data_IF_805534345341
#
_entry.id   IF_805534345341
#
_cell.length_a   1.000
_cell.length_b   1.000
_cell.length_c   1.000
_cell.angle_alpha   90.00
_cell.angle_beta   90.00
_cell.angle_gamma   90.00
#
_symmetry.space_group_name_H-M   'P 1'
#
loop_
_entity.id
_entity.type
_entity.pdbx_description
1 polymer ?
#
# COMPACT_ATOMS: atom_id res chain seq x y z
N UNK A 1 4.17 -18.75 7.59
CA UNK A 1 3.94 -17.44 6.21
C UNK A 1 4.74 -16.53 6.26
N UNK A 2 5.36 -16.15 5.16
CA UNK A 2 5.89 -14.92 5.40
C UNK A 2 4.85 -13.57 5.08
N UNK A 3 4.93 -12.64 6.32
CA UNK A 3 4.00 -11.16 6.07
C UNK A 3 5.14 -10.21 5.74
N UNK A 4 5.41 -10.74 4.26
CA UNK A 4 6.52 -9.41 3.93
C UNK A 4 5.07 -9.18 2.90
N UNK A 5 4.84 -7.79 2.52
CA UNK A 5 4.31 -7.27 1.61
C UNK A 5 4.24 -6.97 0.40
N UNK A 6 3.61 -7.78 -0.80
CA UNK A 6 3.99 -7.75 -1.83
C UNK A 6 4.56 -6.52 -2.62
N UNK A 7 4.48 -5.93 -2.26
CA UNK A 7 5.13 -4.67 -2.76
C UNK A 7 5.29 -3.45 -1.83
N UNK A 8 6.05 -2.45 -1.55
CA UNK A 8 5.76 -1.34 -0.87
C UNK A 8 6.14 -0.15 -1.51
N UNK A 9 5.54 0.92 -1.91
CA UNK A 9 5.90 2.13 -2.80
C UNK A 9 5.81 3.46 -1.90
N UNK A 10 6.47 4.12 -1.86
CA UNK A 10 6.67 5.68 -1.18
C UNK A 10 6.91 6.69 -1.77
N UNK A 11 6.08 7.52 -1.27
CA UNK A 11 6.31 9.22 -1.63
C UNK A 11 6.95 10.29 -0.39
N UNK A 12 7.85 10.64 -0.58
CA UNK A 12 8.58 11.11 0.97
C UNK A 12 7.94 10.13 2.10
N UNK A 13 7.69 10.60 3.01
CA UNK A 13 7.16 9.84 4.07
C UNK A 13 6.10 9.27 4.37
N UNK A 14 5.36 8.70 3.21
CA UNK A 14 4.20 8.54 3.16
C UNK A 14 4.14 6.88 2.28
N UNK A 15 3.62 5.73 2.87
CA UNK A 15 4.56 4.41 2.22
C UNK A 15 3.04 3.92 2.13
N UNK A 16 3.08 3.24 0.71
CA UNK A 16 1.88 2.76 0.55
C UNK A 16 2.29 0.82 0.51
N UNK A 17 1.93 -0.21 1.75
CA UNK A 17 1.94 -1.20 1.56
C UNK A 17 0.59 -2.44 0.89
N UNK A 18 1.27 -2.90 -0.18
CA UNK A 18 0.43 -3.85 -0.72
C UNK A 18 0.65 -4.82 -0.30
N UNK A 19 -0.20 -6.20 -0.17
CA UNK A 19 -0.28 -7.02 0.72
C UNK A 19 -1.19 -8.10 -0.16
N UNK A 20 -0.82 -9.44 -0.81
CA UNK A 20 -1.38 -10.56 -1.75
C UNK A 20 -2.08 -11.54 -0.54
N UNK A 21 -3.13 -12.02 -0.41
CA UNK A 21 -3.70 -13.12 0.46
C UNK A 21 -4.13 -13.99 -0.73
N UNK A 22 -3.68 -15.06 -0.70
CA UNK A 22 -3.85 -15.99 -1.52
C UNK A 22 -5.17 -17.10 -0.53
N UNK A 23 -6.42 -17.07 -1.39
CA UNK A 23 -7.22 -18.29 -0.86
C UNK A 23 -7.82 -18.89 -2.18
N UNK A 24 -8.93 -19.83 -1.23
CA UNK A 24 -9.78 -20.85 -2.31
C UNK A 24 -10.32 -20.18 -3.49
N UNK A 25 -10.77 -19.03 -3.17
CA UNK A 25 -11.43 -17.94 -3.95
C UNK A 25 -10.56 -17.59 -5.19
N UNK A 26 -9.18 -17.56 -5.06
CA UNK A 26 -8.60 -16.60 -5.79
C UNK A 26 -7.35 -15.70 -5.06
N UNK A 27 -6.52 -14.78 -5.55
CA UNK A 27 -5.64 -14.17 -5.01
C UNK A 27 -6.57 -12.57 -4.50
N UNK A 28 -6.61 -11.94 -3.31
CA UNK A 28 -6.91 -10.65 -2.63
C UNK A 28 -6.29 -9.74 -1.97
N UNK A 29 -5.87 -8.56 -2.82
CA UNK A 29 -4.78 -7.80 -2.36
C UNK A 29 -5.83 -6.90 -1.66
N UNK A 30 -4.85 -6.05 -0.70
CA UNK A 30 -5.05 -4.78 -0.01
C UNK A 30 -4.06 -3.90 0.27
N UNK A 31 -4.32 -2.88 0.41
CA UNK A 31 -3.35 -1.60 0.51
C UNK A 31 -3.55 -0.67 2.18
N UNK A 32 -2.52 -0.43 2.76
CA UNK A 32 -2.33 -0.47 3.67
C UNK A 32 -1.39 1.11 4.11
N UNK A 33 -1.87 2.18 3.59
CA UNK A 33 -0.81 3.41 3.26
C UNK A 33 -1.01 4.11 4.65
N UNK A 34 0.50 4.89 4.85
CA UNK A 34 0.69 5.12 6.26
C UNK A 34 1.76 6.08 6.28
N UNK A 35 1.51 7.29 7.21
CA UNK A 35 2.88 8.56 7.09
C UNK A 35 3.96 7.86 8.27
N UNK A 36 4.98 8.21 7.95
CA UNK A 36 5.97 8.21 9.60
C UNK A 36 6.36 9.61 9.52
N UNK A 37 6.17 9.63 10.88
CA UNK A 37 6.59 10.84 11.66
C UNK A 37 7.61 10.41 12.64
N UNK A 38 8.57 11.46 13.23
CA UNK A 38 8.88 11.72 14.47
C UNK A 38 8.14 12.66 15.70
N UNK A 39 7.94 11.91 16.74
CA UNK A 39 7.39 12.13 18.11
C UNK A 39 8.15 13.44 18.79
N UNK A 40 7.77 13.89 20.17
CA UNK A 40 8.37 14.93 20.58
C UNK A 40 9.50 14.67 21.22
N UNK A 41 9.96 13.43 21.27
CA UNK A 41 10.36 12.43 21.68
C UNK A 41 11.94 12.11 20.64
N UNK A 42 11.68 12.34 19.57
CA UNK A 42 12.52 11.61 18.25
C UNK A 42 12.25 10.84 17.69
N UNK A 43 11.24 10.04 18.53
CA UNK A 43 11.27 8.36 17.96
C UNK A 43 10.17 8.45 16.76
N UNK A 44 10.67 7.48 15.66
CA UNK A 44 9.84 7.34 14.78
C UNK A 44 8.61 6.63 14.81
N UNK A 45 7.63 7.30 14.43
CA UNK A 45 6.10 7.01 14.58
C UNK A 45 5.25 6.57 13.51
N UNK A 46 4.05 5.76 13.03
CA UNK A 46 3.16 5.96 12.12
C UNK A 46 1.76 6.34 12.64
N UNK A 47 1.02 6.79 11.62
CA UNK A 47 0.01 7.34 11.60
C UNK A 47 -0.75 7.20 10.31
N UNK A 48 -2.35 7.28 10.22
CA UNK A 48 -3.08 6.48 9.47
C UNK A 48 -3.71 8.46 9.34
N UNK A 49 -3.42 9.76 9.99
CA UNK A 49 -3.87 10.60 9.30
C UNK A 49 -2.77 11.45 8.69
N UNK A 50 -3.70 12.00 7.71
CA UNK A 50 -2.94 13.36 6.61
C UNK A 50 -3.13 13.98 6.65
N UNK A 51 -2.41 14.98 6.58
CA UNK A 51 -2.08 16.53 6.32
C UNK A 51 -3.28 16.92 4.90
N UNK A 52 -3.58 17.96 4.74
CA UNK A 52 -4.29 18.54 3.32
C UNK A 52 -3.05 18.78 1.93
N UNK A 53 -1.85 18.76 2.56
CA UNK A 53 -0.76 18.89 1.55
C UNK A 53 -0.40 17.55 1.24
N UNK A 54 -0.75 16.20 2.22
CA UNK A 54 -0.29 15.40 1.63
C UNK A 54 -1.56 14.35 0.90
N UNK A 55 -2.51 15.06 1.29
CA UNK A 55 -3.63 14.13 0.55
C UNK A 55 -3.40 13.98 -1.41
N UNK A 56 -2.77 14.79 -2.14
CA UNK A 56 -1.90 14.27 -3.20
C UNK A 56 -1.33 13.44 -3.50
N UNK A 57 -0.23 13.26 -2.75
CA UNK A 57 0.36 12.30 -2.00
C UNK A 57 0.25 10.63 -2.15
N UNK A 58 -1.34 10.84 -1.22
CA UNK A 58 -2.11 9.71 -1.14
C UNK A 58 -2.72 8.97 -1.97
N UNK A 59 -3.46 10.33 -2.85
CA UNK A 59 -4.07 9.32 -3.86
C UNK A 59 -3.15 9.25 -5.00
N UNK A 60 -1.89 9.58 -5.26
CA UNK A 60 -0.84 9.15 -6.51
C UNK A 60 -0.49 8.00 -5.74
N UNK A 61 -0.50 7.76 -4.54
CA UNK A 61 0.25 6.41 -4.30
C UNK A 61 -1.42 5.62 -4.08
N UNK A 62 -2.39 5.52 -4.04
CA UNK A 62 -3.47 4.86 -4.45
C UNK A 62 -3.30 4.49 -5.74
N UNK A 63 -3.39 5.44 -6.69
CA UNK A 63 -3.47 5.43 -8.02
C UNK A 63 -2.57 4.03 -8.61
N UNK A 64 -0.88 4.23 -8.35
CA UNK A 64 -0.07 3.53 -8.25
C UNK A 64 -0.53 2.27 -7.62
N UNK A 65 -0.68 2.06 -6.73
CA UNK A 65 -1.07 0.41 -6.34
C UNK A 65 -2.24 -0.07 -6.84
N UNK A 66 -3.51 0.48 -7.23
CA UNK A 66 -4.39 0.02 -8.32
C UNK A 66 -3.43 -0.66 -9.35
N UNK A 67 -2.71 0.44 -10.13
CA UNK A 67 -2.10 -0.08 -11.35
C UNK A 67 -1.45 -1.29 -11.50
N UNK A 68 -0.30 -1.67 -10.28
CA UNK A 68 0.61 -2.42 -10.40
C UNK A 68 -0.58 -3.64 -10.04
N UNK A 69 -1.45 -3.40 -9.21
CA UNK A 69 -2.29 -5.06 -8.86
C UNK A 69 -3.37 -4.81 -10.04
N UNK A 70 -3.68 -4.78 -11.18
CA UNK A 70 -4.14 -4.72 -11.81
C UNK A 70 -3.16 -5.48 -13.26
N UNK A 71 -1.64 -4.75 -13.21
CA UNK A 71 -0.75 -5.61 -13.67
C UNK A 71 -0.29 -7.04 -12.97
N UNK A 72 -0.33 -7.27 -12.03
CA UNK A 72 0.05 -8.71 -11.73
C UNK A 72 -1.38 -9.32 -11.30
N UNK A 73 -2.91 -9.26 -11.44
CA UNK A 73 -3.79 -9.71 -11.55
C UNK A 73 -3.54 -10.30 -13.57
N UNK A 74 -3.55 -9.62 -14.45
CA UNK A 74 -2.70 -9.95 -15.49
C UNK A 74 -2.29 -10.79 -15.44
N UNK A 75 -0.99 -10.50 -15.29
CA UNK A 75 -0.24 -11.74 -15.28
C UNK A 75 0.22 -13.25 -14.47
N UNK A 76 -0.99 -12.99 -13.52
CA UNK A 76 -1.35 -14.43 -12.61
C UNK A 76 -2.48 -15.00 -13.46
N UNK A 77 -3.04 -14.39 -13.74
CA UNK A 77 -4.71 -15.14 -14.57
C UNK A 77 -5.80 -14.87 -13.90
N UNK A 78 -5.15 -14.17 -12.81
CA UNK A 78 -6.48 -14.09 -11.75
C UNK A 78 -7.91 -13.18 -12.10
N UNK A 79 -7.54 -12.86 -13.58
CA UNK A 79 -8.97 -12.21 -13.81
C UNK A 79 -9.97 -12.94 -13.95
N UNK A 80 -10.79 -13.24 -12.89
CA UNK A 80 -11.45 -14.13 -12.64
C UNK A 80 -12.64 -12.81 -11.72
N UNK A 81 -12.85 -12.01 -12.34
CA UNK A 81 -14.41 -11.32 -11.71
C UNK A 81 -15.84 -11.29 -12.66
#
# INVERSE_FOLDING_TARGET
MSNEPFATITDGLIKAKIWKTSGPKGNFYSVDITRSFRDPSGQWKKAHSFSGAELLRVSNLAQRAYNMILEFKAQSGDDSD
#
